data_IF_877645838264
#
_entry.id   IF_877645838264
#
_cell.length_a   1.000
_cell.length_b   1.000
_cell.length_c   1.000
_cell.angle_alpha   90.00
_cell.angle_beta   90.00
_cell.angle_gamma   90.00
#
_symmetry.space_group_name_H-M   'P 1'
#
loop_
_entity.id
_entity.type
_entity.pdbx_description
1 polymer ?
#
# COMPACT_ATOMS: atom_id res chain seq x y z
N UNK A 1 3.93 3.36 -5.30
CA UNK A 1 4.28 2.27 -6.03
C UNK A 1 5.11 3.02 -7.02
N UNK A 2 4.24 3.08 -8.17
CA UNK A 2 4.43 3.47 -9.03
C UNK A 2 5.75 4.51 -9.45
N UNK A 3 5.53 5.11 -8.89
CA UNK A 3 6.65 6.41 -8.80
C UNK A 3 8.37 5.67 -8.51
N UNK A 4 8.20 4.69 -7.13
CA UNK A 4 9.64 4.20 -7.17
C UNK A 4 10.34 3.64 -8.15
N UNK A 5 8.69 2.92 -8.66
CA UNK A 5 9.34 2.24 -10.03
C UNK A 5 9.91 2.91 -11.23
N UNK A 6 9.20 3.65 -11.25
CA UNK A 6 9.72 4.74 -12.59
C UNK A 6 10.98 5.25 -12.63
N UNK A 7 11.24 5.51 -11.29
CA UNK A 7 12.71 6.07 -11.10
C UNK A 7 13.97 5.27 -11.28
N UNK A 8 13.90 3.89 -11.18
CA UNK A 8 14.62 3.01 -11.78
C UNK A 8 15.04 3.10 -13.25
N UNK A 9 14.00 3.56 -13.82
CA UNK A 9 13.95 3.89 -15.43
C UNK A 9 14.86 5.07 -16.10
N UNK A 10 14.51 6.01 -14.92
CA UNK A 10 13.99 7.84 -15.45
C UNK A 10 16.00 8.11 -14.92
N UNK A 11 16.49 8.39 -16.39
CA UNK A 11 18.50 8.61 -15.69
C UNK A 11 18.58 10.34 -15.01
N UNK A 12 19.52 9.76 -13.85
CA UNK A 12 19.74 10.61 -13.06
C UNK A 12 20.03 12.40 -13.39
N UNK A 13 20.40 12.37 -14.66
CA UNK A 13 20.58 13.89 -14.99
C UNK A 13 18.88 14.27 -15.93
N UNK A 14 17.90 13.70 -15.60
CA UNK A 14 16.58 13.90 -16.06
C UNK A 14 16.36 14.96 -15.45
N UNK A 15 15.66 16.07 -16.12
CA UNK A 15 15.66 17.74 -15.88
C UNK A 15 14.47 17.27 -14.48
N UNK A 16 13.24 16.51 -15.36
CA UNK A 16 12.11 16.46 -14.32
C UNK A 16 11.99 15.39 -12.70
N UNK A 17 13.31 14.50 -13.06
CA UNK A 17 13.17 13.49 -11.53
C UNK A 17 13.47 13.85 -10.35
N UNK A 18 14.25 15.18 -10.33
CA UNK A 18 13.83 16.06 -8.57
C UNK A 18 12.21 16.47 -8.67
N UNK A 19 11.52 16.41 -9.38
CA UNK A 19 9.90 16.35 -8.95
C UNK A 19 8.96 15.52 -8.84
N UNK A 20 9.63 14.25 -9.30
CA UNK A 20 9.27 12.81 -9.15
C UNK A 20 9.57 12.64 -7.57
N UNK A 21 11.17 12.76 -7.16
CA UNK A 21 11.32 12.45 -5.86
C UNK A 21 10.44 13.62 -4.79
N UNK A 22 10.42 14.65 -4.98
CA UNK A 22 9.54 15.33 -4.20
C UNK A 22 8.26 15.10 -3.98
N UNK A 23 7.68 14.58 -4.85
CA UNK A 23 5.97 13.89 -4.97
C UNK A 23 6.36 12.83 -4.23
N UNK A 24 7.61 12.12 -3.91
CA UNK A 24 7.12 10.72 -3.24
C UNK A 24 7.61 11.50 -1.39
N UNK A 25 8.45 12.35 -1.91
CA UNK A 25 7.97 12.74 -0.30
C UNK A 25 7.28 13.60 0.18
N UNK A 26 6.50 14.05 0.06
CA UNK A 26 5.39 14.92 -0.12
C UNK A 26 4.67 14.13 0.50
N UNK A 27 4.17 12.39 -0.60
CA UNK A 27 3.31 11.51 -0.08
C UNK A 27 3.82 10.84 1.37
N UNK A 28 5.06 10.51 1.35
CA UNK A 28 5.72 10.37 2.15
C UNK A 28 5.13 10.87 3.99
N UNK A 29 5.49 12.03 3.73
CA UNK A 29 4.99 13.34 4.69
C UNK A 29 3.32 13.07 5.14
N UNK A 30 2.79 12.55 4.00
CA UNK A 30 1.33 12.58 4.48
C UNK A 30 0.87 10.98 4.62
N UNK A 31 1.18 10.10 3.78
CA UNK A 31 0.69 8.73 4.76
C UNK A 31 0.58 8.26 6.04
N UNK A 32 1.42 8.67 6.54
CA UNK A 32 1.54 8.42 8.09
C UNK A 32 0.80 8.37 8.87
N UNK A 33 0.32 9.66 8.72
CA UNK A 33 -1.06 10.57 9.31
C UNK A 33 -2.54 9.76 8.96
N UNK A 34 -2.72 8.64 8.52
CA UNK A 34 -3.81 7.60 7.97
C UNK A 34 -3.64 6.40 8.05
N UNK A 35 -2.27 6.35 8.78
CA UNK A 35 -2.04 4.78 9.30
C UNK A 35 -2.53 4.39 10.76
N UNK A 36 -3.37 3.32 10.68
CA UNK A 36 -3.90 2.95 11.90
C UNK A 36 -2.64 2.63 13.12
N UNK A 37 -3.33 2.15 13.93
CA UNK A 37 -2.14 1.69 15.08
C UNK A 37 -1.71 0.40 14.69
N UNK A 38 -2.53 -0.47 13.96
CA UNK A 38 -1.99 -1.72 13.85
C UNK A 38 -1.36 -1.94 12.60
N UNK A 39 -0.56 -0.69 12.18
CA UNK A 39 0.36 -0.43 10.97
C UNK A 39 -0.51 -0.85 9.50
N UNK A 40 -1.62 -0.50 9.54
CA UNK A 40 -2.18 -0.89 8.11
C UNK A 40 -3.03 0.69 7.86
N UNK A 41 -3.75 0.64 6.50
CA UNK A 41 -4.13 1.84 6.34
C UNK A 41 -5.72 0.98 5.86
N UNK A 42 -6.59 2.01 5.96
CA UNK A 42 -8.07 2.08 5.81
C UNK A 42 -8.61 1.58 4.12
N UNK A 43 -9.36 1.01 3.25
CA UNK A 43 -10.13 0.97 2.29
C UNK A 43 -10.23 2.39 1.85
N UNK A 44 -10.61 3.17 2.31
CA UNK A 44 -10.79 4.64 2.51
C UNK A 44 -9.98 5.83 3.52
N UNK A 45 -9.06 6.36 3.47
CA UNK A 45 -8.10 6.29 4.17
C UNK A 45 -8.64 7.42 5.41
N UNK A 46 -9.22 8.54 5.28
CA UNK A 46 -9.55 9.40 5.68
C UNK A 46 -11.29 9.37 6.91
N UNK A 47 -11.81 7.89 6.72
CA UNK A 47 -12.99 7.44 7.20
C UNK A 47 -12.93 6.47 8.23
N UNK A 48 -11.88 6.17 8.98
CA UNK A 48 -11.18 5.09 9.87
C UNK A 48 -12.90 4.42 10.39
N UNK A 49 -13.32 5.24 10.70
CA UNK A 49 -14.77 5.02 11.94
C UNK A 49 -15.70 4.97 11.20
N UNK A 50 -15.73 4.96 9.94
CA UNK A 50 -17.13 4.18 8.83
C UNK A 50 -17.64 3.77 9.08
N UNK A 51 -18.73 3.58 9.03
CA UNK A 51 -19.34 1.91 9.43
C UNK A 51 -19.42 0.97 7.89
N UNK A 52 -18.60 -0.28 7.97
CA UNK A 52 -18.24 -0.88 6.92
C UNK A 52 -16.63 -0.56 6.13
N UNK A 53 -16.20 0.61 6.35
CA UNK A 53 -14.66 0.30 6.13
C UNK A 53 -13.54 -0.26 6.77
N UNK A 54 -12.73 -0.99 6.60
CA UNK A 54 -11.66 -2.18 6.09
C UNK A 54 -10.32 -1.55 6.52
N UNK A 55 -9.16 -2.37 7.37
CA UNK A 55 -8.10 -2.08 6.99
C UNK A 55 -7.62 -3.19 5.59
N UNK A 56 -7.59 -2.45 4.77
CA UNK A 56 -7.18 -2.92 3.56
C UNK A 56 -5.78 -3.35 2.79
N UNK A 57 -5.49 -4.55 2.38
CA UNK A 57 -4.44 -5.45 2.18
C UNK A 57 -3.32 -5.12 0.90
N UNK A 58 -4.00 -4.40 -0.41
CA UNK A 58 -3.10 -3.73 -1.28
C UNK A 58 -3.07 -2.62 -1.37
N UNK A 59 -3.26 -1.72 -0.08
CA UNK A 59 -3.16 -0.40 -0.04
C UNK A 59 -1.47 0.13 1.01
N UNK A 60 -1.94 -1.36 1.98
CA UNK A 60 -1.01 -1.57 2.99
C UNK A 60 0.19 -2.22 2.70
N UNK A 61 0.18 -3.50 1.19
CA UNK A 61 1.15 -3.76 0.96
C UNK A 61 1.99 -2.83 0.09
N UNK A 62 1.27 -1.82 -1.45
CA UNK A 62 1.77 -0.86 -2.14
C UNK A 62 2.55 0.09 -1.31
N UNK A 63 1.73 0.96 -0.31
CA UNK A 63 2.89 1.74 0.91
C UNK A 63 3.81 0.89 1.64
N UNK A 64 3.65 0.15 2.36
CA UNK A 64 4.93 -0.99 2.50
C UNK A 64 6.02 -1.23 1.60
N UNK A 65 5.86 -1.44 0.20
CA UNK A 65 7.05 -1.33 -0.34
C UNK A 65 7.16 -0.11 -1.17
N UNK A 66 6.48 0.49 -1.28
CA UNK A 66 7.32 1.98 -1.37
C UNK A 66 7.59 3.11 -0.76
N UNK A 67 7.68 2.88 0.66
CA UNK A 67 8.91 2.98 1.70
C UNK A 67 9.89 2.55 1.43
N UNK A 68 9.95 1.05 2.08
CA UNK A 68 11.00 0.14 1.77
C UNK A 68 12.13 0.46 0.56
N UNK A 69 11.40 0.64 -0.51
CA UNK A 69 12.21 0.99 -1.79
C UNK A 69 12.42 2.20 -2.17
N UNK A 70 11.79 3.53 -1.67
CA UNK A 70 12.44 4.36 -1.65
C UNK A 70 13.51 5.12 -0.92
N UNK A 71 13.45 4.27 0.88
CA UNK A 71 14.36 4.39 1.65
C UNK A 71 15.66 3.58 1.15
N UNK A 72 15.39 2.41 0.59
CA UNK A 72 16.63 1.24 0.30
C UNK A 72 17.45 2.53 -1.29
N UNK A 73 16.58 3.09 -1.87
CA UNK A 73 17.48 3.84 -3.09
C UNK A 73 17.82 5.30 -2.43
N UNK A 74 17.43 5.70 -1.25
CA UNK A 74 17.95 7.20 -1.13
C UNK A 74 17.20 8.27 -1.47
N UNK A 75 16.04 8.21 -1.74
CA UNK A 75 14.70 8.78 -1.98
C UNK A 75 14.18 9.30 -1.18
N UNK A 76 13.95 8.72 0.20
CA UNK A 76 13.29 8.80 1.44
C UNK A 76 14.82 8.54 2.64
N UNK A 77 14.16 9.72 3.42
CA UNK A 77 15.44 9.31 4.91
C UNK A 77 14.98 7.70 5.40
N UNK A 78 16.22 7.84 5.89
CA UNK A 78 16.14 6.39 7.07
C UNK A 78 14.68 5.58 7.67
N UNK A 79 14.35 6.97 8.62
CA UNK A 79 13.40 7.08 9.01
C UNK A 79 11.80 6.62 8.85
N UNK A 80 12.02 6.73 7.79
CA UNK A 80 10.52 6.37 7.10
C UNK A 80 10.71 4.88 7.05
N UNK A 81 11.91 4.23 7.11
CA UNK A 81 11.70 2.58 7.10
C UNK A 81 10.78 2.02 8.22
N UNK A 82 10.80 2.91 9.40
CA UNK A 82 10.04 2.16 10.45
C UNK A 82 8.38 1.93 10.01
N UNK A 83 7.69 2.70 9.25
CA UNK A 83 6.82 2.81 8.28
C UNK A 83 6.05 1.53 7.84
N UNK A 84 7.29 1.41 6.93
CA UNK A 84 6.91 -0.27 6.24
C UNK A 84 7.53 -0.99 6.70
N UNK A 85 8.03 -1.50 8.19
CA UNK A 85 8.25 -2.31 9.24
C UNK A 85 7.12 -2.72 9.76
N UNK A 86 6.59 -1.47 10.55
CA UNK A 86 4.95 -1.66 11.17
C UNK A 86 3.90 -1.81 9.87
N UNK A 87 4.01 -1.54 8.77
CA UNK A 87 3.09 -2.13 8.05
C UNK A 87 3.25 -3.36 7.80
N UNK A 88 4.74 -3.86 7.67
CA UNK A 88 4.98 -5.54 7.42
C UNK A 88 3.96 -6.45 8.31
N UNK A 89 4.59 -5.99 9.74
CA UNK A 89 3.88 -6.52 11.09
C UNK A 89 2.68 -6.57 11.01
N UNK A 90 1.91 -5.29 10.69
CA UNK A 90 0.57 -5.40 11.00
C UNK A 90 -0.35 -6.38 9.83
N UNK A 91 0.61 -6.26 8.70
CA UNK A 91 -0.14 -7.55 7.34
C UNK A 91 0.11 -8.88 7.96
N UNK A 92 1.44 -9.36 8.66
CA UNK A 92 1.76 -10.38 8.75
C UNK A 92 0.27 -11.15 10.19
N UNK A 93 0.24 -9.69 11.21
CA UNK A 93 -0.87 -9.99 12.80
C UNK A 93 -2.41 -10.33 11.64
N UNK A 94 -2.68 -9.04 10.96
CA UNK A 94 -4.02 -8.87 11.03
C UNK A 94 -4.33 -9.73 9.19
N UNK A 95 -3.60 -9.55 8.55
CA UNK A 95 -4.20 -9.94 6.74
C UNK A 95 -3.60 -10.98 6.50
N UNK A 96 -2.69 -11.75 7.24
CA UNK A 96 -2.10 -13.50 6.88
C UNK A 96 -2.89 -14.24 8.23
N UNK A 97 -3.09 -15.66 7.34
CA UNK A 97 -3.80 -16.58 7.37
C UNK A 97 -3.06 -17.79 7.42
N UNK A 98 -2.64 -18.63 8.54
CA UNK A 98 -2.18 -19.25 8.04
C UNK A 98 -3.06 -20.74 7.84
N UNK A 99 -2.99 -21.42 6.87
CA UNK A 99 -4.02 -22.44 6.75
C UNK A 99 -3.53 -24.08 6.94
N UNK A 100 -4.63 -25.31 7.57
CA UNK A 100 -4.22 -26.50 7.91
C UNK A 100 -3.32 -27.05 7.67
N UNK A 101 -2.82 -26.78 6.05
CA UNK A 101 -1.98 -27.59 4.99
C UNK A 101 -0.88 -26.58 5.15
N UNK A 102 -0.48 -25.57 5.83
CA UNK A 102 1.20 -24.97 6.21
C UNK A 102 0.34 -23.78 4.75
N UNK A 103 0.25 -23.88 4.06
CA UNK A 103 -0.18 -22.20 3.39
C UNK A 103 -0.71 -21.58 3.44
N UNK A 104 -0.48 -20.06 3.38
CA UNK A 104 -0.51 -18.96 3.82
C UNK A 104 -1.84 -18.20 2.68
N UNK A 105 -2.76 -17.73 3.21
CA UNK A 105 -3.79 -16.79 2.70
C UNK A 105 -3.58 -15.00 3.00
N UNK A 106 -3.68 -14.33 2.34
CA UNK A 106 -3.29 -12.99 2.57
C UNK A 106 -4.74 -12.50 2.24
N UNK A 107 -5.35 -12.02 3.32
CA UNK A 107 -6.87 -11.97 3.11
C UNK A 107 -6.97 -10.25 3.04
N UNK A 108 -8.36 -9.87 2.79
CA UNK A 108 -9.23 -8.10 2.83
C UNK A 108 -8.40 -7.87 1.45
N UNK A 109 -8.28 -8.10 0.88
CA UNK A 109 -7.80 -7.31 -0.89
C UNK A 109 -9.29 -6.30 -1.75
N UNK A 110 -9.24 -5.94 -1.64
CA UNK A 110 -10.43 -4.90 -2.93
C UNK A 110 -10.26 -5.31 -4.07
N UNK A 111 -11.70 -6.11 -4.72
CA UNK A 111 -11.18 -6.56 -5.91
C UNK A 111 -11.15 -5.84 -6.74
N UNK A 112 -11.59 -4.53 -6.71
CA UNK A 112 -11.20 -3.19 -8.10
C UNK A 112 -12.29 -2.56 -7.57
N UNK A 113 -11.52 -1.01 -7.21
CA UNK A 113 -12.43 -0.37 -7.16
C UNK A 113 -12.30 0.87 -8.16
N UNK A 114 -12.93 1.73 -8.16
CA UNK A 114 -12.84 2.65 -9.47
C UNK A 114 -13.86 3.82 -9.47
N UNK A 115 -14.27 4.53 -10.69
CA UNK A 115 -14.75 5.72 -10.86
C UNK A 115 -15.35 5.78 -12.51
N UNK A 116 -16.45 5.62 -12.52
CA UNK A 116 -17.43 5.81 -14.05
C UNK A 116 -17.48 4.36 -14.49
N UNK A 117 -17.29 4.75 -15.82
CA UNK A 117 -17.54 2.89 -16.11
C UNK A 117 -19.03 3.08 -16.65
N UNK A 118 -19.69 1.26 -17.29
CA UNK A 118 -20.30 1.03 -17.11
C UNK A 118 -21.04 -0.39 -16.17
N UNK A 119 -21.77 -1.01 -15.40
CA UNK A 119 -22.44 0.17 -14.88
C UNK A 119 -21.90 1.10 -13.79
N UNK A 120 -22.25 2.62 -14.35
CA UNK A 120 -21.54 3.86 -13.36
C UNK A 120 -21.46 3.83 -11.98
N UNK A 121 -19.97 3.75 -11.72
CA UNK A 121 -19.64 3.68 -10.16
C UNK A 121 -19.01 5.00 -10.00
N UNK A 122 -19.86 5.81 -8.63
CA UNK A 122 -19.89 7.26 -8.16
C UNK A 122 -18.66 7.41 -7.23
N UNK A 123 -17.54 6.96 -6.92
CA UNK A 123 -16.79 6.85 -6.01
C UNK A 123 -17.25 7.34 -4.89
N UNK A 124 -18.50 7.32 -3.98
CA UNK A 124 -18.75 7.55 -3.05
C UNK A 124 -18.32 5.99 -1.79
N UNK A 125 -18.28 7.13 -0.80
CA UNK A 125 -17.90 5.78 0.54
C UNK A 125 -18.67 4.72 0.63
N UNK A 126 -19.93 4.77 0.11
CA UNK A 126 -20.74 3.49 0.31
C UNK A 126 -20.08 2.54 -0.81
N UNK A 127 -19.87 3.07 -2.02
CA UNK A 127 -19.71 2.60 -3.22
C UNK A 127 -17.64 1.65 -2.69
N UNK A 128 -17.06 1.86 -2.30
CA UNK A 128 -15.92 1.49 -2.20
C UNK A 128 -16.03 0.81 -0.95
N UNK A 129 -16.49 1.09 0.25
CA UNK A 129 -16.39 -0.11 1.01
C UNK A 129 -17.66 -1.60 0.49
N UNK A 130 -18.40 -1.51 -0.11
CA UNK A 130 -19.00 -2.28 -0.47
C UNK A 130 -18.30 -3.24 -1.88
N UNK A 131 -17.38 -2.71 -2.48
CA UNK A 131 -16.51 -3.63 -3.46
C UNK A 131 -16.32 -5.20 -2.69
N UNK A 132 -16.38 -5.54 -4.03
CA UNK A 132 -16.07 -7.51 -3.36
C UNK A 132 -15.11 -7.38 -2.61
N UNK A 133 -14.68 -7.93 -1.48
CA UNK A 133 -13.00 -8.27 -0.79
C UNK A 133 -12.88 -9.84 -1.29
N UNK A 134 -11.40 -10.07 -2.04
CA UNK A 134 -11.06 -11.00 -2.65
C UNK A 134 -9.90 -11.52 -1.66
N UNK A 135 -9.60 -13.05 -1.57
CA UNK A 135 -8.03 -13.25 -0.92
C UNK A 135 -7.28 -13.79 -1.94
N UNK A 136 -5.94 -13.48 -1.28
CA UNK A 136 -4.89 -13.69 -2.35
C UNK A 136 -5.31 -12.96 -3.58
N UNK A 137 -5.50 -12.26 -4.19
CA UNK A 137 -5.25 -10.96 -4.94
C UNK A 137 -3.75 -10.40 -4.94
N UNK A 138 -3.32 -10.72 -6.44
CA UNK A 138 -2.23 -10.32 -6.90
C UNK A 138 -1.53 -8.73 -6.63
N UNK A 139 -2.92 -8.01 -6.46
CA UNK A 139 -2.27 -6.46 -6.07
C UNK A 139 -2.04 -6.37 -5.02
N UNK A 140 -2.06 -7.24 -4.12
CA UNK A 140 -1.77 -7.58 -2.69
C UNK A 140 -0.36 -7.82 -2.79
N UNK A 141 -0.31 -9.27 -2.59
CA UNK A 141 0.18 -10.62 -2.79
C UNK A 141 1.37 -9.75 -3.50
N UNK A 142 1.52 -9.83 -4.73
CA UNK A 142 3.10 -8.99 -5.69
C UNK A 142 3.51 -7.79 -4.48
N UNK A 143 3.31 -6.89 -4.22
CA UNK A 143 3.31 -5.95 -3.52
C UNK A 143 4.17 -6.29 -1.78
N UNK A 144 3.49 -6.95 -1.34
CA UNK A 144 3.51 -7.92 -0.76
C UNK A 144 5.00 -8.17 -0.18
N UNK A 145 5.24 -9.45 -1.20
CA UNK A 145 6.55 -9.93 -1.78
C UNK A 145 7.71 -8.98 -2.08
N UNK A 146 7.48 -8.05 -3.22
CA UNK A 146 8.49 -7.12 -3.30
C UNK A 146 8.54 -6.35 -1.99
N UNK A 147 7.66 -5.63 -1.08
CA UNK A 147 8.16 -4.90 0.03
C UNK A 147 9.10 -5.91 0.52
N UNK A 148 8.81 -6.92 1.31
CA UNK A 148 9.91 -7.85 1.71
C UNK A 148 11.06 -8.14 1.50
N UNK A 149 11.41 -7.76 0.25
CA UNK A 149 12.75 -7.94 -0.44
C UNK A 149 13.84 -6.36 0.24
N UNK A 150 12.79 -5.58 0.48
CA UNK A 150 13.47 -4.60 0.95
C UNK A 150 14.08 -4.00 2.15
N UNK A 151 12.94 -4.94 2.55
CA UNK A 151 12.80 -5.30 4.33
C UNK A 151 14.05 -6.00 5.27
N UNK A 152 14.08 -6.68 4.09
CA UNK A 152 15.83 -7.45 4.51
C UNK A 152 17.03 -7.05 4.48
N UNK A 153 17.23 -5.95 3.75
CA UNK A 153 18.53 -5.26 3.59
C UNK A 153 19.11 -4.56 5.00
#
# INVERSE_FOLDING_TARGET
MALVDVLDFIPENHPKRKELIKIIQDLADTLPKYQDKTGLWYQVLDKPNYRGNYLEASVSSMFMYGYAKAVSKGYLDKKYMSIAEKAYNGIMEHLIVKNPDGTLTLTKCCAVAGLGGHPYRDGSVEYYINERIRDNDSKATGPFIMGCLYLRR
#
